data_IF_444846616542
#
_entry.id   IF_444846616542
#
_cell.length_a   1.000
_cell.length_b   1.000
_cell.length_c   1.000
_cell.angle_alpha   90.00
_cell.angle_beta   90.00
_cell.angle_gamma   90.00
#
_symmetry.space_group_name_H-M   'P 1'
#
loop_
_entity.id
_entity.type
_entity.pdbx_description
1 polymer ?
#
# COMPACT_ATOMS: atom_id res chain seq x y z
N UNK A 1 -10.51 8.60 29.04
CA UNK A 1 -9.79 9.41 29.65
C UNK A 1 -8.36 10.33 28.76
N UNK A 2 -8.19 11.32 28.79
CA UNK A 2 -6.83 11.72 28.01
C UNK A 2 -5.88 10.71 28.21
N UNK A 3 -5.75 10.43 29.40
CA UNK A 3 -4.69 9.04 29.12
C UNK A 3 -4.72 7.61 28.02
N UNK A 4 -6.05 7.61 28.13
CA UNK A 4 -6.41 6.72 27.23
C UNK A 4 -6.26 6.93 25.63
N UNK A 5 -6.34 8.41 25.22
CA UNK A 5 -6.04 9.27 23.83
C UNK A 5 -4.67 9.03 23.66
N UNK A 6 -4.02 9.39 24.56
CA UNK A 6 -2.56 9.73 24.31
C UNK A 6 -1.77 7.97 24.27
N UNK A 7 -2.61 7.29 25.31
CA UNK A 7 -1.50 5.95 25.03
C UNK A 7 -1.90 4.90 23.85
N UNK A 8 -2.44 5.70 22.94
CA UNK A 8 -3.48 4.88 21.74
C UNK A 8 -2.80 5.11 20.42
N UNK A 9 -2.35 4.12 19.92
CA UNK A 9 -2.29 4.24 18.14
C UNK A 9 -3.03 4.52 17.22
N UNK A 10 -4.13 4.47 17.79
CA UNK A 10 -5.89 4.50 16.99
C UNK A 10 -6.57 5.64 18.01
N UNK A 11 -7.06 6.52 18.06
CA UNK A 11 -8.15 6.96 18.49
C UNK A 11 -9.40 7.33 17.54
N UNK A 12 -10.43 6.34 18.26
CA UNK A 12 -12.02 6.93 17.38
C UNK A 12 -12.70 8.10 17.90
N UNK A 13 -13.07 8.74 17.40
CA UNK A 13 -13.52 10.31 17.25
C UNK A 13 -14.92 9.81 17.66
N UNK A 14 -15.62 8.72 16.97
CA UNK A 14 -17.04 8.44 17.05
C UNK A 14 -17.20 7.21 18.17
N UNK A 15 -18.39 7.24 18.54
CA UNK A 15 -18.66 6.56 19.44
C UNK A 15 -19.24 4.94 18.93
N UNK A 16 -18.97 4.53 17.40
CA UNK A 16 -19.55 3.58 17.05
C UNK A 16 -18.42 2.74 16.60
N UNK A 17 -18.86 1.36 17.22
CA UNK A 17 -17.50 0.14 17.13
C UNK A 17 -17.14 -0.07 16.14
N UNK A 18 -18.41 0.30 14.87
CA UNK A 18 -17.91 -0.46 13.32
C UNK A 18 -16.45 0.21 12.92
N UNK A 19 -16.54 1.31 13.66
CA UNK A 19 -15.20 2.38 12.83
C UNK A 19 -13.89 1.47 13.39
N UNK A 20 -13.55 1.07 15.02
CA UNK A 20 -12.88 -0.06 14.69
C UNK A 20 -12.76 -1.47 14.13
N UNK A 21 -13.75 -1.72 13.77
CA UNK A 21 -13.80 -3.05 12.19
C UNK A 21 -13.79 -2.33 10.90
N UNK A 22 -13.64 -0.84 10.44
CA UNK A 22 -13.76 -0.65 9.47
C UNK A 22 -11.79 -0.68 9.27
N UNK A 23 -11.30 0.22 10.33
CA UNK A 23 -9.81 0.80 10.95
C UNK A 23 -8.66 -0.84 10.57
N UNK A 24 -9.31 -2.07 11.10
CA UNK A 24 -8.75 -3.15 10.79
C UNK A 24 -8.61 -3.58 9.23
N UNK A 25 -9.92 -3.67 8.58
CA UNK A 25 -9.85 -3.92 7.25
C UNK A 25 -9.40 -2.89 6.24
N UNK A 26 -9.26 -1.61 6.65
CA UNK A 26 -8.47 -1.01 5.84
C UNK A 26 -7.17 -1.20 6.08
N UNK A 27 -6.50 -1.42 7.55
CA UNK A 27 -5.41 -1.74 7.67
C UNK A 27 -4.61 -2.73 7.05
N UNK A 28 -5.72 -4.08 6.86
CA UNK A 28 -5.34 -4.90 5.99
C UNK A 28 -5.43 -5.03 4.50
N UNK A 29 -6.07 -4.11 3.75
CA UNK A 29 -6.26 -3.65 2.54
C UNK A 29 -5.02 -2.93 2.62
N UNK A 30 -4.72 -2.01 2.92
CA UNK A 30 -3.44 -1.23 2.62
C UNK A 30 -1.89 -1.93 2.97
N UNK A 31 -2.03 -3.10 4.38
CA UNK A 31 -0.45 -4.45 3.87
C UNK A 31 -0.98 -5.09 2.62
N UNK A 32 -1.79 -5.18 2.29
CA UNK A 32 -2.18 -6.00 1.01
C UNK A 32 -1.58 -5.22 -0.24
N UNK A 33 -1.69 -3.94 -0.18
CA UNK A 33 -1.03 -2.56 -1.57
C UNK A 33 0.64 -3.15 -1.21
N UNK A 34 0.79 -2.82 -0.11
CA UNK A 34 2.40 -2.95 0.53
C UNK A 34 3.14 -3.93 0.05
N UNK A 35 2.77 -5.02 0.31
CA UNK A 35 2.94 -6.20 0.06
C UNK A 35 3.31 -6.06 -1.52
N UNK A 36 2.01 -6.04 -2.38
CA UNK A 36 2.25 -6.33 -3.96
C UNK A 36 3.12 -5.08 -4.64
N UNK A 37 3.66 -4.10 -4.29
CA UNK A 37 4.16 -3.00 -4.43
C UNK A 37 5.65 -3.74 -4.10
N UNK A 38 6.39 -4.09 -2.84
CA UNK A 38 7.31 -4.50 -3.06
C UNK A 38 7.90 -6.02 -3.37
N UNK A 39 6.74 -7.13 -3.62
CA UNK A 39 6.78 -7.98 -4.54
C UNK A 39 7.42 -7.70 -6.08
N UNK A 40 6.77 -6.23 -6.34
CA UNK A 40 7.37 -5.80 -7.76
C UNK A 40 8.61 -5.45 -7.29
N UNK A 41 9.00 -4.12 -6.33
CA UNK A 41 10.33 -3.77 -6.43
C UNK A 41 11.44 -5.22 -6.56
N UNK A 42 11.38 -6.27 -5.70
CA UNK A 42 12.16 -7.03 -5.41
C UNK A 42 12.24 -8.09 -7.23
N UNK A 43 10.97 -7.93 -8.03
CA UNK A 43 11.03 -8.96 -8.52
C UNK A 43 12.10 -8.18 -10.22
N UNK A 44 12.04 -6.44 -9.60
CA UNK A 44 12.91 -6.08 -10.78
C UNK A 44 14.24 -5.85 -10.43
N UNK A 45 14.91 -5.94 -9.19
CA UNK A 45 16.05 -6.27 -8.55
C UNK A 45 16.80 -7.44 -8.95
N UNK A 46 16.19 -8.27 -9.01
CA UNK A 46 16.17 -9.37 -9.21
C UNK A 46 16.51 -9.73 -10.75
N UNK A 47 15.91 -9.20 -11.74
CA UNK A 47 15.85 -9.22 -12.57
C UNK A 47 16.76 -8.86 -13.62
N UNK A 48 17.31 -7.07 -13.01
CA UNK A 48 18.17 -6.55 -13.45
C UNK A 48 19.39 -7.16 -12.61
N UNK A 49 19.81 -7.18 -11.58
CA UNK A 49 21.33 -7.93 -11.48
C UNK A 49 21.91 -8.65 -12.42
N UNK A 50 21.25 -10.34 -12.83
CA UNK A 50 21.21 -10.77 -14.13
C UNK A 50 21.74 -10.29 -15.23
N UNK A 51 20.70 -9.52 -15.58
CA UNK A 51 20.71 -8.46 -17.03
C UNK A 51 21.94 -7.66 -17.19
N UNK A 52 22.45 -7.04 -16.05
CA UNK A 52 23.46 -6.14 -16.08
C UNK A 52 24.41 -7.20 -15.75
N UNK A 53 24.45 -7.75 -15.45
CA UNK A 53 25.65 -9.40 -15.10
C UNK A 53 26.00 -9.99 -16.98
N UNK A 54 25.16 -9.96 -17.59
CA UNK A 54 25.15 -10.24 -18.79
C UNK A 54 25.45 -9.81 -20.02
N UNK A 55 25.84 -8.13 -19.55
CA UNK A 55 26.17 -7.25 -21.10
C UNK A 55 24.99 -6.83 -21.61
N UNK A 56 23.78 -7.26 -21.50
CA UNK A 56 22.88 -7.02 -22.02
C UNK A 56 21.36 -6.21 -22.10
N UNK A 57 22.06 -5.47 -20.58
CA UNK A 57 21.04 -4.19 -20.60
C UNK A 57 21.01 -2.84 -20.42
N UNK A 58 20.10 -2.59 -21.67
CA UNK A 58 20.07 -0.88 -21.85
C UNK A 58 19.72 -0.19 -20.40
N UNK A 59 20.51 0.79 -20.14
CA UNK A 59 20.08 1.54 -19.17
C UNK A 59 18.58 2.13 -19.18
N UNK A 60 18.24 2.34 -20.48
CA UNK A 60 16.65 2.99 -20.80
C UNK A 60 15.37 2.50 -20.48
N UNK A 61 16.12 0.97 -20.20
CA UNK A 61 14.64 -0.53 -20.06
C UNK A 61 14.79 -0.41 -18.57
N UNK A 62 15.62 -0.37 -18.19
CA UNK A 62 15.43 0.05 -16.35
C UNK A 62 14.98 0.86 -16.28
N UNK A 63 15.95 2.28 -16.50
CA UNK A 63 15.06 3.14 -15.60
C UNK A 63 13.71 3.47 -16.02
N UNK A 64 13.31 3.22 -17.07
CA UNK A 64 12.26 3.33 -17.78
C UNK A 64 11.25 2.34 -16.59
N UNK A 65 11.09 0.97 -16.51
CA UNK A 65 10.91 0.13 -15.36
C UNK A 65 10.43 0.66 -14.48
N UNK A 66 11.33 1.77 -13.79
CA UNK A 66 11.57 2.05 -12.34
C UNK A 66 10.53 3.08 -12.09
N UNK A 67 10.98 3.90 -12.78
CA UNK A 67 10.05 5.22 -13.13
C UNK A 67 7.87 4.41 -12.90
N UNK A 68 8.17 3.71 -14.05
CA UNK A 68 6.40 3.01 -14.55
C UNK A 68 5.88 2.48 -12.75
N UNK A 69 6.98 2.02 -12.12
CA UNK A 69 6.79 1.46 -10.68
C UNK A 69 5.94 2.81 -10.06
N UNK A 70 6.43 3.56 -9.80
CA UNK A 70 5.87 4.48 -9.03
C UNK A 70 4.21 4.80 -9.40
N UNK A 71 4.24 5.16 -10.67
CA UNK A 71 2.63 5.08 -11.44
C UNK A 71 2.27 3.77 -11.30
N UNK A 72 2.36 2.80 -11.29
CA UNK A 72 1.71 1.51 -10.39
C UNK A 72 1.37 1.36 -9.10
N UNK A 73 2.34 1.94 -8.44
CA UNK A 73 2.43 2.02 -6.72
C UNK A 73 1.38 2.99 -6.43
N UNK A 74 1.23 4.24 -6.54
CA UNK A 74 0.19 5.19 -6.91
C UNK A 74 -1.10 4.64 -7.05
N UNK A 75 -1.11 4.65 -8.46
CA UNK A 75 -2.56 4.03 -9.01
C UNK A 75 -3.02 2.58 -7.80
N UNK A 76 -2.40 1.51 -7.74
CA UNK A 76 -2.66 0.54 -6.60
C UNK A 76 -2.96 1.10 -5.43
N UNK A 77 -2.46 2.12 -5.15
CA UNK A 77 -2.81 3.00 -3.52
C UNK A 77 -3.93 3.47 -3.55
N UNK A 78 -4.01 4.45 -4.61
CA UNK A 78 -5.30 5.07 -4.98
C UNK A 78 -6.66 3.90 -5.62
N UNK A 79 -6.63 2.71 -5.30
CA UNK A 79 -8.05 2.27 -4.81
C UNK A 79 -7.69 1.75 -3.76
N UNK A 80 -7.44 1.88 -2.39
CA UNK A 80 -7.59 2.20 -1.42
C UNK A 80 -8.58 3.56 -0.84
N UNK A 81 -8.42 4.05 -2.00
CA UNK A 81 -9.31 5.48 -1.72
C UNK A 81 -11.12 5.19 -2.10
N UNK A 82 -10.90 4.02 -2.72
CA UNK A 82 -12.53 3.34 -2.88
C UNK A 82 -13.39 2.39 -1.94
N UNK A 83 -12.73 2.81 -0.75
CA UNK A 83 -12.95 2.20 0.42
C UNK A 83 -14.31 2.34 0.83
N UNK A 84 -15.40 1.43 0.59
CA UNK A 84 -16.43 2.03 1.34
C UNK A 84 -16.63 1.24 3.13
N UNK A 85 -16.64 2.36 3.54
CA UNK A 85 -16.90 1.77 5.31
C UNK A 85 -17.94 0.73 5.76
N UNK A 86 -18.39 0.17 6.42
CA UNK A 86 -19.41 -0.87 6.95
C UNK A 86 -20.31 0.22 7.16
N UNK A 87 -20.28 1.18 8.08
CA UNK A 87 -21.06 2.33 8.43
C UNK A 87 -22.20 2.98 7.13
N UNK A 88 -21.09 2.76 6.33
CA UNK A 88 -21.90 3.74 4.57
C UNK A 88 -22.98 2.61 3.75
N UNK A 89 -23.13 1.27 4.25
CA UNK A 89 -23.63 0.58 3.74
C UNK A 89 -24.75 0.03 4.95
N UNK A 90 -24.70 0.77 5.97
CA UNK A 90 -26.27 0.55 6.63
C UNK A 90 -26.91 1.96 6.85
N UNK A 91 -26.32 3.06 5.50
CA UNK A 91 -27.47 3.93 5.68
C UNK A 91 -28.39 3.98 4.09
#
# INVERSE_FOLDING_TARGET
TDVAIEASDLTLVRADLHAAADAIELSRRTLAVIKGNLFWAFAYNVAAIPLAMSWLLSPVVASAAMAFSSVFVVSNSLRLRRFHTLTDAAR
#
